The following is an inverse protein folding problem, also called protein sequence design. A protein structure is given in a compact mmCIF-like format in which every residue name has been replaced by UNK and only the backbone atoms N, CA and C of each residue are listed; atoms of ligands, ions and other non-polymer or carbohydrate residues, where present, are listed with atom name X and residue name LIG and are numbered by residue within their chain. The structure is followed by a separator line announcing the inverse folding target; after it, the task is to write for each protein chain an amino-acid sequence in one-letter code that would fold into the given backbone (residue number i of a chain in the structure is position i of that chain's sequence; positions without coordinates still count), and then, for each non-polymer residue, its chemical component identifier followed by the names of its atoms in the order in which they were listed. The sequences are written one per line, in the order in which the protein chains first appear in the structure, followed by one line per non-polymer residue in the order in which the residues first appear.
data_IF_589647042614
#
_entry.id   IF_589647042614
#
_cell.length_a   1.000
_cell.length_b   1.000
_cell.length_c   1.000
_cell.angle_alpha   90.00
_cell.angle_beta   90.00
_cell.angle_gamma   90.00
#
_symmetry.space_group_name_H-M   'P 1'
#
loop_
_entity.id
_entity.type
_entity.pdbx_description
1 polymer ?
#
# COMPACT_ATOMS: atom_id res chain seq x y z
N UNK A 1 16.80 -1.61 -10.51
CA UNK A 1 15.40 -2.32 -10.67
C UNK A 1 15.08 -2.67 -9.16
N UNK A 2 15.22 -3.54 -8.73
CA UNK A 2 14.56 -4.60 -7.63
C UNK A 2 14.96 -3.44 -6.57
N UNK A 3 16.25 -2.86 -6.01
CA UNK A 3 15.99 -1.72 -5.15
C UNK A 3 15.58 -0.88 -5.24
N UNK A 4 15.27 -0.27 -6.24
CA UNK A 4 14.49 0.95 -6.49
C UNK A 4 13.00 0.81 -6.81
N UNK A 5 12.79 -0.37 -6.88
CA UNK A 5 11.22 -0.42 -6.62
C UNK A 5 10.72 -1.03 -5.21
N UNK A 6 12.05 -1.43 -4.50
CA UNK A 6 11.90 -1.64 -2.52
C UNK A 6 11.50 -0.30 -2.22
N UNK A 7 12.65 1.43 -2.61
CA UNK A 7 12.71 2.41 -2.40
C UNK A 7 11.45 2.94 -2.46
N UNK A 8 10.62 2.86 -3.73
CA UNK A 8 9.51 3.22 -3.79
C UNK A 8 8.32 2.78 -3.58
N UNK A 9 7.93 1.44 -2.58
CA UNK A 9 7.48 0.30 -1.97
C UNK A 9 7.03 1.50 -0.75
N UNK A 10 8.58 1.12 -0.23
CA UNK A 10 8.68 1.96 1.32
C UNK A 10 8.20 3.50 1.49
N UNK A 11 8.88 4.30 0.21
CA UNK A 11 8.09 5.68 0.35
C UNK A 11 7.09 5.61 0.08
N UNK A 12 6.42 4.74 -0.56
CA UNK A 12 4.37 4.35 -0.37
C UNK A 12 4.00 4.70 0.96
N UNK A 13 4.92 3.62 1.82
CA UNK A 13 4.39 3.30 2.70
C UNK A 13 5.02 3.95 3.93
N UNK A 14 5.70 5.27 3.28
CA UNK A 14 6.44 6.39 4.29
C UNK A 14 7.49 5.45 5.04
N UNK A 15 7.89 3.94 5.06
CA UNK A 15 9.10 4.00 6.45
C UNK A 15 10.28 3.56 4.87
N UNK A 16 10.94 3.45 5.90
CA UNK A 16 12.69 2.81 5.76
C UNK A 16 13.04 1.43 5.94
N UNK A 17 14.04 0.71 5.43
CA UNK A 17 14.82 -0.86 5.90
C UNK A 17 15.28 -0.48 7.53
N UNK A 18 15.78 -1.27 8.53
CA UNK A 18 14.41 -2.46 8.47
C UNK A 18 13.05 -1.87 8.73
N UNK A 19 12.13 -2.81 8.47
CA UNK A 19 10.94 -3.10 8.97
C UNK A 19 10.04 -4.02 9.28
N UNK A 20 8.81 -4.28 10.00
CA UNK A 20 8.33 -5.15 10.43
C UNK A 20 7.04 -5.73 9.92
N UNK A 21 6.51 -6.95 9.97
CA UNK A 21 5.04 -7.35 9.19
C UNK A 21 4.22 -6.63 10.31
N UNK A 22 4.07 -6.49 11.50
CA UNK A 22 3.26 -5.85 12.10
C UNK A 22 2.88 -3.93 11.81
N UNK A 23 4.02 -3.32 11.60
CA UNK A 23 4.01 -2.15 10.80
C UNK A 23 3.68 -2.37 9.26
N UNK A 24 4.02 -3.13 8.40
CA UNK A 24 3.81 -3.73 7.47
C UNK A 24 2.25 -3.42 6.87
N UNK A 25 1.84 -4.36 7.74
CA UNK A 25 0.18 -4.50 8.19
C UNK A 25 -0.45 -3.37 8.33
N UNK A 26 -0.31 -3.07 9.75
CA UNK A 26 -1.05 -1.74 10.09
C UNK A 26 -0.72 -0.76 9.30
N UNK A 27 0.05 -0.13 8.37
CA UNK A 27 0.43 0.64 7.55
C UNK A 27 -0.94 0.69 6.36
N UNK A 28 -0.42 -0.71 5.69
CA UNK A 28 -1.90 -0.84 4.77
C UNK A 28 -2.79 -0.98 5.09
N UNK A 29 -3.51 -0.99 6.45
CA UNK A 29 -5.15 -0.91 6.48
C UNK A 29 -5.34 0.50 6.66
N UNK A 30 -4.02 1.36 7.24
CA UNK A 30 -4.29 3.08 7.52
C UNK A 30 -4.58 3.33 6.01
N UNK A 31 -3.66 3.02 5.13
CA UNK A 31 -3.34 3.24 3.85
C UNK A 31 -5.11 3.33 2.84
N UNK A 32 -5.32 1.96 2.85
CA UNK A 32 -6.43 1.33 2.08
C UNK A 32 -7.89 2.31 2.71
N UNK A 33 -8.00 2.10 3.94
CA UNK A 33 -8.68 3.05 4.90
C UNK A 33 -9.37 4.33 4.53
N UNK A 34 -7.89 5.30 4.05
CA UNK A 34 -7.44 6.77 3.34
C UNK A 34 -8.01 6.45 2.16
N UNK A 35 -7.84 5.62 0.85
CA UNK A 35 -8.29 5.86 0.03
C UNK A 35 -9.47 4.78 -0.24
N UNK A 36 -10.37 4.23 0.17
CA UNK A 36 -11.20 3.45 0.49
C UNK A 36 -12.46 4.72 -0.02
N UNK A 37 -13.02 3.89 -1.50
CA UNK A 37 -13.82 4.77 -1.83
C UNK A 37 -14.95 5.47 -1.95
N UNK A 38 -15.59 4.81 -1.11
CA UNK A 38 -17.13 4.89 -0.55
C UNK A 38 -16.86 6.57 0.03
N UNK A 39 -15.92 6.55 0.57
CA UNK A 39 -15.14 8.27 1.48
C UNK A 39 -15.81 9.68 0.52
N UNK A 40 -15.05 8.96 -0.88
CA UNK A 40 -15.92 10.14 -1.99
C UNK A 40 -16.70 10.36 -2.29
N UNK A 41 -18.04 9.22 -2.23
CA UNK A 41 -19.68 9.16 -2.61
C UNK A 41 -20.25 10.32 -1.77
N UNK A 42 -20.09 10.79 -0.38
CA UNK A 42 -20.17 12.03 0.23
C UNK A 42 -19.72 13.41 -0.26
N UNK A 43 -18.05 13.51 -0.75
CA UNK A 43 -17.84 14.34 -0.95
C UNK A 43 -18.12 15.36 -2.16
N UNK A 44 -18.44 14.79 -3.23
CA UNK A 44 -19.67 15.58 -4.51
C UNK A 44 -20.94 15.05 -4.92
N UNK A 45 -21.87 15.84 -5.58
CA UNK A 45 -22.99 15.68 -6.43
C UNK A 45 -22.40 15.58 -7.79
N UNK A 46 -21.38 15.96 -7.98
CA UNK A 46 -20.82 16.09 -9.67
C UNK A 46 -20.56 14.61 -9.66
N UNK A 47 -21.35 13.79 -10.81
CA UNK A 47 -20.62 12.93 -11.38
C UNK A 47 -19.34 12.64 -11.93
N UNK A 48 -18.68 13.59 -12.66
CA UNK A 48 -17.72 13.62 -13.32
C UNK A 48 -16.74 13.92 -12.14
N UNK A 49 -16.67 14.63 -10.73
CA UNK A 49 -16.02 14.76 -10.01
C UNK A 49 -15.90 13.30 -9.11
N UNK A 50 -16.67 12.76 -8.83
CA UNK A 50 -16.97 11.39 -7.91
C UNK A 50 -16.22 10.49 -9.09
N UNK A 51 -16.52 10.09 -10.56
CA UNK A 51 -15.55 9.58 -11.15
C UNK A 51 -14.13 9.96 -11.76
N UNK A 52 -13.60 10.75 -10.99
CA UNK A 52 -12.40 11.31 -11.04
C UNK A 52 -11.59 10.52 -9.74
N UNK A 53 -12.18 10.59 -8.76
CA UNK A 53 -11.68 10.46 -7.53
C UNK A 53 -12.26 8.62 -7.26
N UNK A 54 -13.10 8.33 -7.99
CA UNK A 54 -13.00 6.88 -7.80
C UNK A 54 -11.63 5.97 -8.22
N UNK A 55 -11.61 6.74 -9.40
CA UNK A 55 -9.96 6.07 -10.50
C UNK A 55 -9.24 6.41 -9.95
N UNK A 56 -9.27 7.81 -9.44
CA UNK A 56 -7.94 7.81 -8.40
C UNK A 56 -7.79 6.54 -7.42
N UNK A 57 -8.58 6.22 -6.46
CA UNK A 57 -8.61 5.22 -5.26
C UNK A 57 -8.75 4.70 -5.40
N UNK A 58 -9.29 3.64 -6.74
CA UNK A 58 -8.43 2.42 -7.50
C UNK A 58 -7.54 2.09 -7.91
N UNK A 59 -6.67 3.54 -8.72
CA UNK A 59 -5.24 3.46 -9.30
C UNK A 59 -4.35 3.19 -7.92
N UNK A 60 -4.77 4.10 -6.43
CA UNK A 60 -4.07 4.13 -5.56
C UNK A 60 -4.30 2.64 -4.92
N UNK A 61 -5.09 2.45 -4.84
CA UNK A 61 -5.32 0.99 -4.05
C UNK A 61 -4.94 -0.41 -4.48
N UNK A 62 -4.78 -0.24 -5.86
CA UNK A 62 -4.08 -1.28 -6.37
C UNK A 62 -2.12 -1.06 -6.36
N UNK A 63 -1.74 0.19 -5.98
CA UNK A 63 -0.23 0.96 -5.78
C UNK A 63 0.08 0.12 -4.71
N UNK A 64 -0.91 0.42 -3.69
CA UNK A 64 -0.47 -0.20 -2.17
C UNK A 64 -0.33 -1.78 -2.28
N UNK A 65 -1.47 -2.04 -3.15
CA UNK A 65 -1.30 -4.34 -2.94
C UNK A 65 -0.05 -3.89 -3.61
N UNK A 66 0.12 -3.53 -4.62
CA UNK A 66 1.78 -4.27 -5.28
C UNK A 66 3.13 -3.85 -4.17
N UNK A 67 2.63 -2.56 -3.71
CA UNK A 67 4.06 -2.41 -2.99
C UNK A 67 3.97 -2.93 -1.88
N UNK A 68 2.61 -3.29 -1.10
CA UNK A 68 2.46 -4.80 -0.07
C UNK A 68 3.15 -5.91 -0.18
N UNK A 69 3.01 -6.51 -1.74
CA UNK A 69 3.11 -8.12 -2.14
C UNK A 69 4.60 -8.06 -2.19
N UNK A 70 5.60 -6.95 -2.82
CA UNK A 70 6.95 -6.68 -3.06
C UNK A 70 7.66 -6.48 -1.75
N UNK A 71 7.06 -5.72 -0.47
CA UNK A 71 7.62 -5.58 1.00
C UNK A 71 7.49 -6.71 1.67
N UNK A 72 6.54 -7.52 1.64
CA UNK A 72 6.27 -8.71 2.12
C UNK A 72 7.28 -9.89 1.74
N UNK A 73 7.19 -9.72 0.43
CA UNK A 73 8.36 -10.73 -0.37
C UNK A 73 9.68 -10.44 0.28
N UNK A 74 10.31 -9.31 0.53
CA UNK A 74 11.52 -8.77 0.85
C UNK A 74 11.34 -9.13 2.15
N UNK A 75 10.53 -9.23 3.12
CA UNK A 75 10.75 -9.47 4.68
C UNK A 75 10.63 -11.18 5.11
N UNK A 76 9.61 -12.16 4.09
CA UNK A 76 10.39 -13.30 4.13
C UNK A 76 11.56 -13.75 3.03
N UNK A 77 12.11 -12.92 2.11
CA UNK A 77 13.39 -13.11 1.61
C UNK A 77 14.24 -12.80 2.70
N UNK A 78 14.21 -11.89 3.65
CA UNK A 78 15.20 -11.98 5.21
C UNK A 78 15.26 -12.87 5.98
N UNK A 79 16.44 -12.79 6.88
CA UNK A 79 17.44 -13.85 7.57
C UNK A 79 16.40 -14.46 8.47
N UNK A 80 14.68 -14.00 8.74
CA UNK A 80 13.89 -14.81 9.39
C UNK A 80 13.23 -15.58 8.59
N UNK A 81 13.54 -15.88 7.26
CA UNK A 81 12.93 -16.45 6.53
C UNK A 81 12.60 -18.13 6.56
N UNK A 82 13.68 -18.76 7.75
CA UNK A 82 13.51 -20.13 7.97
C UNK A 82 13.81 -19.85 9.55
N UNK A 83 12.49 -19.85 9.82
CA UNK A 83 12.38 -20.23 11.66
C UNK A 83 11.22 -20.84 11.51
N UNK A 84 10.42 -21.22 10.98
CA UNK A 84 9.16 -22.34 11.11
C UNK A 84 9.48 -23.93 10.25
N UNK A 85 10.02 -24.92 10.45
CA UNK A 85 9.71 -26.10 10.23
C UNK A 85 9.21 -26.92 11.45
#
# INVERSE_FOLDING_TARGET
MQQEDLDRALRLFGGTEPFTREWLEETRRELLATWHPPRYASLTNNPRKYMQMYKKGEATTKAIQAAYDLLLARLNAGPDAKRDA
#
